data_IF_453547760043
#
_entry.id   IF_453547760043
#
_cell.length_a   1.000
_cell.length_b   1.000
_cell.length_c   1.000
_cell.angle_alpha   90.00
_cell.angle_beta   90.00
_cell.angle_gamma   90.00
#
_symmetry.space_group_name_H-M   'P 1'
#
loop_
_entity.id
_entity.type
_entity.pdbx_description
1 polymer ?
#
# COMPACT_ATOMS: atom_id res chain seq x y z
N UNK A 1 -9.89 -18.55 -6.29
CA UNK A 1 -9.84 -17.46 -5.16
C UNK A 1 -8.39 -17.44 -5.15
N UNK A 2 -8.37 -16.23 -5.69
CA UNK A 2 -6.60 -15.52 -5.55
C UNK A 2 -6.30 -15.17 -4.17
N UNK A 3 -5.56 -16.11 -3.89
CA UNK A 3 -5.08 -15.66 -2.27
C UNK A 3 -3.66 -15.03 -2.47
N UNK A 4 -3.86 -13.61 -1.83
CA UNK A 4 -2.72 -12.97 -1.75
C UNK A 4 -1.58 -13.72 -1.08
N UNK A 5 -0.71 -13.40 -2.37
CA UNK A 5 0.75 -14.52 -1.66
C UNK A 5 2.00 -14.08 -1.11
N UNK A 6 1.02 -13.62 0.81
CA UNK A 6 2.06 -13.02 1.28
C UNK A 6 1.29 -13.27 2.72
N UNK A 7 2.22 -13.06 3.91
CA UNK A 7 1.70 -13.27 5.18
C UNK A 7 0.78 -12.29 5.39
N UNK A 8 -0.10 -13.09 5.76
CA UNK A 8 -1.09 -11.93 6.71
C UNK A 8 -1.13 -10.66 6.86
N UNK A 9 -1.50 -9.44 6.85
CA UNK A 9 -1.32 -8.11 6.85
C UNK A 9 -1.97 -7.61 8.54
N UNK A 10 -1.42 -7.52 9.17
CA UNK A 10 -2.27 -7.41 10.43
C UNK A 10 -2.82 -5.66 10.07
N UNK A 11 -4.01 -5.41 10.59
CA UNK A 11 -4.88 -3.92 10.08
C UNK A 11 -5.51 -3.67 11.67
N UNK A 12 -6.30 -2.94 11.74
CA UNK A 12 -7.00 -2.18 12.80
C UNK A 12 -8.35 -1.79 11.90
N UNK A 13 -9.52 -2.23 12.60
CA UNK A 13 -10.79 -1.27 11.69
C UNK A 13 -11.23 -0.43 12.70
N UNK A 14 -12.40 0.41 12.56
CA UNK A 14 -13.14 1.17 13.14
C UNK A 14 -14.41 0.40 13.29
N UNK A 15 -14.87 0.28 14.81
CA UNK A 15 -16.01 0.11 15.29
C UNK A 15 -16.86 0.80 16.59
N UNK A 16 -17.73 1.27 16.35
CA UNK A 16 -18.15 1.73 17.74
C UNK A 16 -17.26 2.89 18.72
N UNK A 17 -16.80 3.36 17.29
CA UNK A 17 -15.94 5.07 18.28
C UNK A 17 -14.17 4.31 18.47
N UNK A 18 -13.71 2.88 18.25
CA UNK A 18 -12.76 2.26 19.10
C UNK A 18 -11.88 1.61 17.82
N UNK A 19 -10.96 1.35 17.92
CA UNK A 19 -9.86 0.82 16.69
C UNK A 19 -10.37 -0.47 17.09
N UNK A 20 -9.97 -2.03 16.46
CA UNK A 20 -9.87 -3.07 16.82
C UNK A 20 -9.08 -4.39 15.84
N UNK A 21 -8.34 -4.67 16.15
CA UNK A 21 -7.26 -5.27 15.75
C UNK A 21 -8.22 -6.37 14.55
N UNK A 22 -7.29 -6.38 13.32
CA UNK A 22 -8.08 -7.69 12.71
C UNK A 22 -6.62 -8.05 11.50
N UNK A 23 -7.01 -9.07 10.39
CA UNK A 23 -6.02 -9.67 9.64
C UNK A 23 -6.66 -9.11 7.89
N UNK A 24 -6.20 -8.51 7.29
CA UNK A 24 -6.20 -8.39 5.84
C UNK A 24 -6.32 -9.69 5.29
N UNK A 25 -7.48 -9.94 4.80
CA UNK A 25 -7.62 -11.16 3.57
C UNK A 25 -7.72 -11.20 1.76
N UNK A 26 -8.42 -9.38 1.84
CA UNK A 26 -8.05 -9.22 0.49
C UNK A 26 -8.53 -7.85 0.36
N UNK A 27 -8.83 -7.85 -1.18
CA UNK A 27 -9.99 -6.36 -1.46
C UNK A 27 -10.68 -6.87 -2.45
N UNK A 28 -11.82 -5.87 -2.90
CA UNK A 28 -12.02 -5.55 -3.93
C UNK A 28 -12.61 -4.13 -4.37
N UNK A 29 -13.20 -3.84 -5.77
CA UNK A 29 -13.81 -2.65 -5.95
C UNK A 29 -15.58 -3.50 -6.16
N UNK A 30 -16.21 -1.76 -5.35
CA UNK A 30 -17.48 -2.01 -5.60
C UNK A 30 -18.03 -1.74 -6.76
N UNK A 31 -19.42 -1.74 -6.91
CA UNK A 31 -20.23 -0.90 -8.45
C UNK A 31 -19.66 -0.01 -8.75
N UNK A 32 -19.33 1.21 -7.93
CA UNK A 32 -18.81 2.38 -8.22
C UNK A 32 -17.89 2.57 -8.14
N UNK A 33 -16.71 1.73 -8.14
CA UNK A 33 -15.08 1.46 -7.81
C UNK A 33 -14.43 1.80 -6.95
N UNK A 34 -15.25 1.90 -5.75
CA UNK A 34 -15.21 2.28 -4.27
C UNK A 34 -14.01 0.71 -3.82
N UNK A 35 -12.54 0.95 -3.33
CA UNK A 35 -11.81 -0.20 -2.37
C UNK A 35 -12.90 -0.94 -1.18
N UNK A 36 -13.39 -2.27 -1.17
CA UNK A 36 -13.69 -2.71 -0.21
C UNK A 36 -12.23 -3.60 0.09
N UNK A 37 -12.03 -3.36 1.87
CA UNK A 37 -11.23 -4.64 2.30
C UNK A 37 -11.74 -6.03 2.75
N UNK A 38 -11.18 -6.92 2.87
CA UNK A 38 -12.06 -8.13 3.43
C UNK A 38 -10.76 -8.27 4.38
N UNK A 39 -11.92 -7.99 5.38
CA UNK A 39 -10.96 -8.13 7.01
C UNK A 39 -11.55 -9.51 8.03
N UNK A 40 -10.73 -10.23 8.38
CA UNK A 40 -10.81 -11.14 9.53
C UNK A 40 -10.49 -10.21 11.35
N UNK A 41 -11.43 -11.15 11.93
CA UNK A 41 -11.06 -10.46 13.23
C UNK A 41 -12.13 -10.93 13.95
N UNK A 42 -11.91 -11.11 15.44
CA UNK A 42 -12.55 -11.77 16.78
C UNK A 42 -13.14 -11.07 17.63
N UNK A 43 -14.48 -10.89 17.71
CA UNK A 43 -15.25 -10.25 19.02
C UNK A 43 -16.16 -11.21 19.41
N UNK A 44 -15.97 -10.95 21.13
CA UNK A 44 -16.71 -12.19 21.75
C UNK A 44 -16.14 -13.65 21.71
N UNK A 45 -14.80 -13.67 21.45
CA UNK A 45 -14.30 -15.08 21.04
C UNK A 45 -14.71 -15.86 19.51
N UNK A 46 -15.43 -15.27 19.24
CA UNK A 46 -15.76 -15.36 17.73
C UNK A 46 -15.00 -14.70 16.66
N UNK A 47 -14.29 -15.93 15.83
CA UNK A 47 -13.95 -15.12 14.41
C UNK A 47 -14.93 -14.85 13.82
N UNK A 48 -15.24 -13.73 13.20
CA UNK A 48 -15.48 -13.33 11.82
C UNK A 48 -14.70 -12.51 10.77
N UNK A 49 -15.52 -13.14 9.36
CA UNK A 49 -15.04 -11.93 8.51
C UNK A 49 -16.06 -11.23 7.66
N UNK A 50 -15.72 -9.87 7.40
CA UNK A 50 -16.39 -9.40 6.68
C UNK A 50 -16.05 -8.11 5.46
N UNK A 51 -16.62 -7.92 4.31
CA UNK A 51 -16.57 -6.49 3.66
C UNK A 51 -15.98 -5.18 4.47
N UNK A 52 -15.11 -4.21 4.71
CA UNK A 52 -15.26 -2.44 5.09
C UNK A 52 -14.86 -1.83 4.06
N UNK A 53 -15.15 -0.81 4.20
CA UNK A 53 -14.68 0.35 3.50
C UNK A 53 -13.48 0.81 3.83
N UNK A 54 -12.56 0.78 2.67
CA UNK A 54 -10.96 1.55 3.18
C UNK A 54 -10.64 2.78 4.21
N UNK A 55 -11.85 3.66 4.05
CA UNK A 55 -11.92 4.43 4.83
C UNK A 55 -11.76 3.84 6.41
N UNK A 56 -12.14 2.85 6.56
CA UNK A 56 -12.71 2.10 7.79
C UNK A 56 -11.36 1.40 8.68
N UNK A 57 -10.46 1.20 7.87
CA UNK A 57 -9.05 0.19 8.23
C UNK A 57 -8.13 1.52 8.33
N UNK A 58 -7.23 1.05 9.21
CA UNK A 58 -5.74 1.43 9.11
C UNK A 58 -4.57 0.37 9.31
N UNK A 59 -3.38 0.71 8.96
CA UNK A 59 -2.22 -0.21 9.81
C UNK A 59 -2.41 0.25 11.05
N UNK A 60 -1.79 -1.08 12.08
CA UNK A 60 -1.61 -0.60 13.20
C UNK A 60 -0.93 -0.03 14.04
N UNK A 61 -1.18 0.98 14.58
CA UNK A 61 -0.72 2.00 15.38
C UNK A 61 0.75 1.71 15.83
N UNK A 62 1.79 1.81 15.28
CA UNK A 62 3.17 1.18 16.03
C UNK A 62 3.31 2.50 16.38
N UNK A 63 3.58 2.65 17.93
CA UNK A 63 4.26 3.42 19.03
C UNK A 63 5.50 3.85 18.34
N UNK A 64 5.76 4.77 17.36
CA UNK A 64 7.13 5.01 17.46
C UNK A 64 8.26 5.48 18.27
N UNK A 65 8.54 4.86 18.58
CA UNK A 65 9.69 4.84 20.21
C UNK A 65 9.87 6.30 19.70
N UNK A 66 10.11 7.39 20.42
CA UNK A 66 10.88 8.60 19.96
C UNK A 66 11.85 8.47 19.96
N UNK A 67 12.64 8.69 18.78
CA UNK A 67 13.34 8.50 18.36
C UNK A 67 14.50 9.90 18.59
N UNK A 68 15.09 9.83 20.27
CA UNK A 68 16.01 10.17 20.22
C UNK A 68 16.94 10.94 19.49
N UNK A 69 16.91 12.20 18.71
CA UNK A 69 18.22 12.36 17.88
C UNK A 69 19.82 11.73 18.68
N UNK A 70 20.63 10.73 17.95
CA UNK A 70 21.73 10.19 18.24
C UNK A 70 22.34 11.44 18.55
N UNK A 71 23.59 11.72 19.48
CA UNK A 71 24.19 12.77 20.04
C UNK A 71 24.58 13.21 18.97
N UNK A 72 24.83 14.32 18.24
CA UNK A 72 25.30 15.54 17.41
C UNK A 72 26.71 15.05 17.14
N UNK A 73 26.95 14.20 15.60
CA UNK A 73 28.77 14.01 15.47
C UNK A 73 29.01 15.64 15.72
N UNK A 74 30.23 15.56 16.06
CA UNK A 74 31.17 16.52 16.40
C UNK A 74 31.41 16.96 14.30
N UNK A 75 30.56 17.78 13.98
CA UNK A 75 30.96 17.93 12.23
C UNK A 75 32.90 18.08 11.89
N UNK A 76 33.43 17.13 11.44
CA UNK A 76 34.51 16.87 10.78
C UNK A 76 33.92 18.06 9.37
N UNK A 77 34.14 18.85 9.75
CA UNK A 77 33.88 20.05 8.16
C UNK A 77 34.23 19.43 6.95
N UNK A 78 34.20 17.97 6.29
CA UNK A 78 34.26 17.88 5.04
C UNK A 78 33.71 16.89 4.26
N UNK A 79 32.72 16.12 4.96
CA UNK A 79 31.80 15.08 4.33
C UNK A 79 30.48 14.55 4.30
N UNK A 80 30.23 15.80 4.73
CA UNK A 80 28.57 16.25 4.94
C UNK A 80 27.72 16.74 3.25
N UNK A 81 27.95 16.09 2.39
CA UNK A 81 27.22 15.54 1.62
C UNK A 81 25.30 15.51 1.64
N UNK A 82 24.75 16.63 2.18
CA UNK A 82 23.42 16.15 2.38
C UNK A 82 23.11 16.15 1.00
N UNK A 83 22.48 15.35 0.35
CA UNK A 83 21.53 15.43 -1.41
C UNK A 83 20.35 15.82 -0.51
N UNK A 84 20.10 17.43 -0.94
CA UNK A 84 18.67 17.12 -0.73
C UNK A 84 17.74 16.62 -1.95
N UNK A 85 16.58 15.91 -1.81
CA UNK A 85 15.75 15.48 -3.16
C UNK A 85 14.85 16.63 -3.24
N UNK A 86 15.69 17.16 -4.10
CA UNK A 86 14.61 18.31 -4.84
C UNK A 86 13.66 17.62 -6.37
N UNK A 87 12.73 17.60 -5.62
CA UNK A 87 11.18 16.86 -6.63
C UNK A 87 11.85 17.49 -8.12
N UNK A 88 12.14 18.63 -8.61
CA UNK A 88 12.17 19.75 -8.83
C UNK A 88 13.17 19.96 -10.48
N UNK A 89 14.28 18.86 -10.19
CA UNK A 89 15.66 18.98 -11.36
C UNK A 89 14.95 17.56 -11.84
N UNK A 90 14.82 17.67 -13.46
CA UNK A 90 14.22 16.49 -13.95
C UNK A 90 15.26 15.68 -14.37
N UNK A 91 14.66 14.17 -13.78
CA UNK A 91 15.69 13.40 -13.53
C UNK A 91 16.03 12.84 -15.64
N UNK A 92 17.23 13.20 -15.75
CA UNK A 92 18.17 12.46 -16.58
C UNK A 92 17.97 10.84 -16.79
N UNK A 93 16.68 10.37 -17.08
CA UNK A 93 16.59 8.75 -17.26
C UNK A 93 17.91 8.99 -17.79
N UNK A 94 18.85 7.45 -17.80
CA UNK A 94 19.71 6.58 -18.91
C UNK A 94 18.19 6.58 -20.32
N UNK A 95 18.41 6.61 -21.15
CA UNK A 95 17.90 6.83 -22.42
C UNK A 95 17.15 5.44 -22.83
N UNK A 96 15.68 5.31 -22.49
CA UNK A 96 15.16 3.81 -22.52
C UNK A 96 15.82 2.95 -24.05
N UNK A 97 17.07 2.53 -24.08
CA UNK A 97 17.88 1.68 -24.98
C UNK A 97 17.43 0.53 -24.71
N UNK A 98 16.39 -0.31 -24.57
CA UNK A 98 16.61 -1.95 -23.95
C UNK A 98 15.04 -2.49 -23.42
N UNK A 99 14.50 -1.48 -23.34
CA UNK A 99 13.27 -1.81 -22.46
C UNK A 99 12.50 -2.27 -24.05
N UNK A 100 12.49 -3.28 -25.06
CA UNK A 100 11.64 -3.33 -26.13
C UNK A 100 9.88 -3.98 -24.87
N UNK A 101 9.42 -2.81 -25.05
CA UNK A 101 7.93 -3.01 -24.82
C UNK A 101 7.13 -4.18 -25.71
N UNK A 102 6.46 -5.09 -25.52
CA UNK A 102 6.14 -5.89 -26.54
C UNK A 102 5.00 -5.20 -27.10
N UNK A 103 4.64 -4.77 -28.16
CA UNK A 103 3.42 -3.92 -28.95
C UNK A 103 2.50 -4.80 -28.87
N UNK A 104 1.36 -4.32 -28.77
CA UNK A 104 -0.35 -5.33 -28.66
C UNK A 104 0.18 -5.56 -30.26
N UNK A 105 0.03 -7.30 -30.40
CA UNK A 105 -0.41 -7.28 -31.62
C UNK A 105 -1.44 -6.68 -32.23
N UNK A 106 -1.77 -5.49 -33.15
CA UNK A 106 -2.96 -4.97 -33.92
C UNK A 106 -3.31 -6.28 -34.85
N UNK A 107 -4.32 -6.80 -33.83
CA UNK A 107 -5.36 -8.03 -34.77
C UNK A 107 -6.59 -7.33 -34.41
N UNK A 108 -7.61 -7.83 -35.50
CA UNK A 108 -8.83 -7.38 -35.54
C UNK A 108 -9.89 -8.07 -34.44
N UNK A 109 -10.48 -7.10 -33.70
CA UNK A 109 -11.82 -7.79 -33.23
C UNK A 109 -12.83 -7.21 -33.80
N UNK A 110 -13.34 -7.45 -34.61
CA UNK A 110 -14.45 -7.17 -35.24
C UNK A 110 -15.58 -7.66 -34.13
N UNK A 111 -16.07 -6.90 -34.07
CA UNK A 111 -17.55 -6.86 -32.46
C UNK A 111 -18.31 -7.19 -33.34
N UNK A 112 -18.69 -8.25 -33.90
CA UNK A 112 -20.57 -8.34 -34.78
C UNK A 112 -21.18 -8.28 -33.57
N UNK A 113 -22.30 -7.17 -33.55
CA UNK A 113 -23.38 -7.30 -33.18
C UNK A 113 -23.98 -8.39 -33.45
N UNK A 114 -24.86 -9.46 -33.43
CA UNK A 114 -26.24 -10.09 -33.52
C UNK A 114 -27.10 -10.09 -31.76
#
# INVERSE_FOLDING_TARGET
>A
MTTLAGEPLDIEFFHLGEWFPAVLLGWRHDAWGTCELRVQFEIGGLKRAGWMALADVRLPQRQTARRTPPPAPWHRAEDDVVVPIRYDLGWDAPSPAGWDVPRPRTGEHSYSRA
#
